data_IF_084596932612
#
_entry.id   IF_084596932612
#
_cell.length_a   1.000
_cell.length_b   1.000
_cell.length_c   1.000
_cell.angle_alpha   90.00
_cell.angle_beta   90.00
_cell.angle_gamma   90.00
#
_symmetry.space_group_name_H-M   'P 1'
#
loop_
_entity.id
_entity.type
_entity.pdbx_description
1 polymer ?
#
# COMPACT_ATOMS: atom_id res chain seq x y z
N UNK A 1 -29.47 8.53 -6.76
CA UNK A 1 -28.40 7.57 -6.73
C UNK A 1 -27.36 8.38 -5.50
N UNK A 2 -27.33 8.15 -4.51
CA UNK A 2 -26.37 9.02 -4.12
C UNK A 2 -24.66 8.65 -4.24
N UNK A 3 -24.20 9.24 -5.23
CA UNK A 3 -23.49 9.82 -6.06
C UNK A 3 -21.91 9.18 -5.82
N UNK A 4 -21.34 9.06 -4.54
CA UNK A 4 -21.05 8.41 -3.62
C UNK A 4 -20.25 7.17 -3.83
N UNK A 5 -21.88 6.42 -3.68
CA UNK A 5 -21.51 4.79 -3.81
C UNK A 5 -20.86 4.15 -5.34
N UNK A 6 -21.69 5.45 -6.31
CA UNK A 6 -20.68 4.68 -7.52
C UNK A 6 -19.06 4.15 -7.36
N UNK A 7 -17.98 5.12 -6.69
CA UNK A 7 -16.67 5.12 -6.63
C UNK A 7 -16.11 4.32 -5.41
N UNK A 8 -17.14 3.59 -4.69
CA UNK A 8 -16.90 2.78 -3.61
C UNK A 8 -15.88 1.52 -4.35
N UNK A 9 -16.72 0.99 -5.34
CA UNK A 9 -16.12 -0.11 -6.31
C UNK A 9 -15.57 0.21 -7.84
N UNK A 10 -15.32 -0.24 -8.45
CA UNK A 10 -14.35 0.31 -9.96
C UNK A 10 -15.68 -0.85 -10.54
N UNK A 11 -16.30 -0.59 -11.65
CA UNK A 11 -16.84 -1.74 -12.34
C UNK A 11 -16.15 -1.58 -13.71
N UNK A 12 -16.48 -2.82 -14.52
CA UNK A 12 -16.00 -3.08 -15.22
C UNK A 12 -16.28 -3.52 -16.32
N UNK A 13 -16.10 -3.12 -17.92
CA UNK A 13 -16.63 -4.08 -18.76
C UNK A 13 -15.98 -4.80 -19.28
N UNK A 14 -16.41 -5.94 -19.60
CA UNK A 14 -15.34 -7.22 -20.36
C UNK A 14 -15.34 -6.84 -22.05
N UNK A 15 -14.57 -7.45 -22.74
CA UNK A 15 -14.05 -7.43 -23.99
C UNK A 15 -13.09 -8.16 -24.42
N UNK A 16 -13.75 -9.93 -24.14
CA UNK A 16 -12.62 -11.13 -24.34
C UNK A 16 -12.21 -11.07 -23.76
N UNK A 17 -10.60 -11.04 -23.83
CA UNK A 17 -9.82 -11.17 -22.86
C UNK A 17 -9.22 -9.74 -22.37
N UNK A 18 -9.97 -8.46 -22.10
CA UNK A 18 -9.85 -7.47 -21.68
C UNK A 18 -10.88 -7.19 -20.31
N UNK A 19 -10.88 -6.25 -19.52
CA UNK A 19 -11.19 -5.42 -19.01
C UNK A 19 -11.23 -4.25 -19.06
N UNK A 20 -12.12 -3.27 -18.98
CA UNK A 20 -11.95 -1.94 -18.91
C UNK A 20 -12.70 -1.43 -18.25
N UNK A 21 -12.17 -0.67 -16.83
CA UNK A 21 -13.07 -0.31 -15.66
C UNK A 21 -13.50 1.55 -16.67
N UNK A 22 -15.59 1.21 -16.04
CA UNK A 22 -16.07 2.56 -16.48
C UNK A 22 -16.06 3.72 -15.02
N UNK A 23 -15.27 3.45 -13.68
CA UNK A 23 -14.90 4.56 -13.05
C UNK A 23 -13.42 4.62 -13.22
N UNK A 24 -13.33 5.72 -13.93
CA UNK A 24 -11.73 6.59 -13.70
C UNK A 24 -10.89 6.34 -12.69
N UNK A 25 -10.08 5.95 -12.64
CA UNK A 25 -8.87 6.20 -11.73
C UNK A 25 -9.08 6.77 -11.15
N UNK A 26 -8.83 7.92 -10.96
CA UNK A 26 -8.70 9.39 -10.25
C UNK A 26 -10.06 9.70 -9.75
N UNK A 27 -10.79 9.50 -9.99
CA UNK A 27 -12.23 9.25 -9.43
C UNK A 27 -12.45 8.18 -8.31
N UNK A 28 -11.84 7.02 -8.64
CA UNK A 28 -11.69 6.23 -7.42
C UNK A 28 -10.48 6.26 -6.43
N UNK A 29 -9.51 6.95 -6.27
CA UNK A 29 -8.65 7.23 -5.84
C UNK A 29 -8.73 8.25 -4.89
N UNK A 30 -9.45 9.44 -5.32
CA UNK A 30 -9.95 10.20 -4.63
C UNK A 30 -11.01 10.33 -3.76
N UNK A 31 -12.08 9.36 -4.15
CA UNK A 31 -12.80 8.27 -3.20
C UNK A 31 -12.25 8.27 -1.83
N UNK A 32 -11.26 6.76 -2.45
CA UNK A 32 -10.75 6.09 -1.37
C UNK A 32 -9.43 6.76 -0.27
N UNK A 33 -9.01 8.13 -0.58
CA UNK A 33 -8.51 8.38 -0.34
C UNK A 33 -6.91 7.87 -0.35
N UNK A 34 -6.69 7.68 -1.44
CA UNK A 34 -5.76 6.13 -1.82
C UNK A 34 -5.66 6.24 -2.94
N UNK A 35 -4.05 6.34 -3.75
CA UNK A 35 -3.49 6.49 -4.81
C UNK A 35 -2.92 5.09 -5.49
N UNK A 36 -3.98 4.08 -4.19
CA UNK A 36 -3.23 2.53 -4.80
C UNK A 36 -4.22 2.06 -5.00
N UNK A 37 -3.93 0.82 -6.25
CA UNK A 37 -5.13 -0.30 -6.40
C UNK A 37 -4.71 -1.24 -6.26
N UNK A 38 -5.72 -2.62 -5.52
CA UNK A 38 -4.74 -3.95 -5.12
C UNK A 38 -5.59 -4.77 -6.19
N UNK A 39 -5.07 -5.64 -6.77
CA UNK A 39 -5.43 -6.61 -7.51
C UNK A 39 -5.42 -7.66 -7.16
N UNK A 40 -6.25 -8.48 -6.37
CA UNK A 40 -6.12 -10.05 -5.60
C UNK A 40 -6.46 -11.39 -6.52
N UNK A 41 -5.14 -12.47 -6.74
CA UNK A 41 -5.58 -13.28 -7.35
C UNK A 41 -6.28 -14.44 -6.89
N UNK A 42 -7.29 -14.71 -7.56
CA UNK A 42 -8.35 -16.03 -6.92
C UNK A 42 -7.95 -17.27 -7.46
N UNK A 43 -6.81 -17.11 -8.55
CA UNK A 43 -6.43 -19.06 -8.69
C UNK A 43 -5.12 -18.27 -9.08
N UNK A 44 -3.90 -19.69 -9.48
CA UNK A 44 -2.85 -19.83 -9.98
C UNK A 44 -3.09 -19.12 -11.40
N UNK A 45 -2.11 -18.44 -12.15
CA UNK A 45 -1.83 -17.72 -13.05
C UNK A 45 -0.19 -17.92 -13.51
N UNK A 46 -0.11 -18.83 -14.93
CA UNK A 46 1.28 -18.52 -15.27
C UNK A 46 2.03 -17.24 -15.29
N UNK A 47 1.43 -16.32 -15.51
CA UNK A 47 2.16 -14.82 -15.80
C UNK A 47 1.07 -14.21 -15.35
N UNK A 48 1.90 -13.02 -14.90
CA UNK A 48 1.20 -11.89 -13.97
C UNK A 48 -0.15 -11.56 -15.67
N UNK A 49 -1.37 -10.55 -15.41
CA UNK A 49 -2.00 -10.32 -16.24
C UNK A 49 -1.66 -9.10 -16.43
N UNK A 50 -1.79 -8.50 -18.03
CA UNK A 50 -0.62 -6.95 -18.15
C UNK A 50 -2.05 -5.93 -17.35
N UNK A 51 -1.11 -4.81 -16.73
CA UNK A 51 -2.04 -3.64 -16.09
C UNK A 51 -1.54 -2.53 -17.31
N UNK A 52 -2.78 -1.86 -18.01
CA UNK A 52 -2.43 -0.97 -18.40
C UNK A 52 -4.05 0.22 -18.07
N UNK A 53 -3.38 1.34 -18.79
CA UNK A 53 -4.69 2.41 -18.92
C UNK A 53 -5.15 3.02 -20.16
N UNK A 54 -6.37 3.41 -19.87
CA UNK A 54 -7.52 3.39 -21.31
C UNK A 54 -7.66 4.86 -20.91
N UNK A 55 -7.89 5.60 -22.10
CA UNK A 55 -7.79 6.54 -22.88
C UNK A 55 -9.69 6.91 -22.50
N UNK A 56 -10.35 6.21 -23.22
CA UNK A 56 -11.75 5.65 -23.21
C UNK A 56 -12.15 4.81 -21.63
N UNK A 57 -13.15 4.86 -21.31
CA UNK A 57 -14.10 4.16 -20.72
C UNK A 57 -14.49 3.01 -21.13
N UNK A 58 -14.62 1.86 -20.48
CA UNK A 58 -15.42 0.87 -20.79
C UNK A 58 -16.64 1.05 -21.46
N UNK A 59 -17.60 1.82 -20.98
CA UNK A 59 -18.94 2.17 -21.84
C UNK A 59 -18.66 3.16 -23.27
N UNK A 60 -17.77 3.88 -22.96
CA UNK A 60 -16.88 4.56 -23.99
C UNK A 60 -17.01 3.95 -24.99
N UNK A 61 -15.32 2.90 -24.55
CA UNK A 61 -15.37 1.72 -25.94
C UNK A 61 -16.39 0.97 -27.05
N UNK A 62 -17.72 1.11 -25.86
CA UNK A 62 -18.91 0.37 -26.62
C UNK A 62 -19.12 1.22 -27.17
N UNK A 63 -19.98 2.21 -26.99
CA UNK A 63 -20.60 3.04 -27.83
C UNK A 63 -20.15 4.02 -29.09
N UNK A 64 -18.58 3.92 -29.32
CA UNK A 64 -17.42 4.57 -30.02
C UNK A 64 -17.18 3.57 -30.89
N UNK A 65 -17.73 2.32 -30.98
CA UNK A 65 -17.52 0.97 -31.51
C UNK A 65 -16.13 1.05 -31.79
N UNK A 66 -15.30 1.24 -30.72
CA UNK A 66 -13.70 1.19 -30.69
C UNK A 66 -13.14 -0.13 -30.19
N UNK A 67 -11.85 -0.73 -30.51
CA UNK A 67 -11.43 -1.80 -29.61
C UNK A 67 -10.59 -1.90 -28.72
N UNK A 68 -10.14 -1.92 -27.15
CA UNK A 68 -9.37 -1.95 -25.95
C UNK A 68 -7.64 -1.58 -26.98
N UNK A 69 -7.72 -2.61 -27.67
CA UNK A 69 -6.11 -2.28 -27.84
C UNK A 69 -6.18 -1.27 -28.87
N UNK A 70 -6.57 -0.42 -29.28
CA UNK A 70 -6.60 0.83 -29.94
C UNK A 70 -6.25 2.46 -28.75
N UNK A 71 -7.24 1.58 -27.61
CA UNK A 71 -7.81 2.98 -26.20
C UNK A 71 -6.42 2.70 -25.12
N UNK A 72 -6.09 1.82 -24.89
CA UNK A 72 -5.40 1.23 -23.94
C UNK A 72 -3.74 1.17 -24.05
N UNK A 73 -3.10 1.74 -23.61
CA UNK A 73 -1.90 1.93 -22.98
C UNK A 73 -1.08 0.54 -22.37
N UNK A 74 -0.16 -0.19 -22.91
CA UNK A 74 0.31 -1.26 -21.92
C UNK A 74 1.90 -1.29 -21.85
N UNK A 75 2.16 -1.57 -20.65
CA UNK A 75 4.03 -2.12 -20.41
C UNK A 75 4.33 -3.73 -20.68
N UNK A 76 4.58 -4.01 -20.93
CA UNK A 76 4.80 -5.87 -21.08
C UNK A 76 5.71 -6.08 -19.62
N UNK A 77 5.35 -7.33 -19.00
CA UNK A 77 6.56 -8.20 -17.70
C UNK A 77 7.71 -7.96 -18.10
N UNK A 78 8.01 -8.58 -19.54
CA UNK A 78 9.91 -8.34 -19.67
C UNK A 78 9.88 -7.88 -20.49
N UNK A 79 9.77 -6.34 -19.68
CA UNK A 79 10.62 -5.09 -20.45
C UNK A 79 11.51 -4.99 -19.39
N UNK A 80 12.87 -3.96 -19.94
CA UNK A 80 13.79 -4.14 -19.05
C UNK A 80 13.75 -2.89 -17.79
N UNK A 81 12.57 -2.34 -18.02
CA UNK A 81 12.01 -1.09 -16.71
C UNK A 81 11.71 -2.33 -15.59
N UNK A 82 11.56 -3.69 -15.79
CA UNK A 82 10.69 -4.64 -15.01
C UNK A 82 10.92 -5.04 -13.89
N UNK A 83 10.88 -5.34 -12.41
CA UNK A 83 12.12 -6.64 -11.61
C UNK A 83 11.69 -7.46 -12.24
N UNK A 84 12.78 -8.42 -11.34
CA UNK A 84 12.87 -9.71 -12.05
C UNK A 84 11.36 -10.51 -12.14
N UNK A 85 10.62 -10.36 -10.48
CA UNK A 85 10.02 -11.48 -10.08
C UNK A 85 8.41 -11.08 -10.98
N UNK A 86 8.54 -10.00 -11.87
CA UNK A 86 7.44 -9.99 -12.90
C UNK A 86 7.13 -10.93 -14.28
N UNK A 87 7.89 -11.60 -13.89
CA UNK A 87 8.15 -12.97 -15.05
C UNK A 87 7.92 -14.20 -14.17
N UNK A 88 7.51 -14.19 -12.80
CA UNK A 88 7.25 -15.01 -12.02
C UNK A 88 5.63 -15.97 -12.16
N UNK A 89 5.62 -17.05 -12.07
CA UNK A 89 4.18 -17.20 -11.73
C UNK A 89 3.05 -16.91 -10.53
N UNK A 90 2.06 -16.77 -10.57
CA UNK A 90 1.13 -15.90 -9.55
C UNK A 90 0.61 -17.09 -8.64
N UNK A 91 0.55 -17.28 -7.42
CA UNK A 91 -0.35 -18.14 -6.78
C UNK A 91 -1.30 -17.57 -6.57
N UNK A 92 -2.56 -18.34 -5.92
CA UNK A 92 -3.69 -18.13 -5.49
C UNK A 92 -3.30 -17.56 -3.89
N UNK A 93 -4.41 -16.40 -3.89
CA UNK A 93 -3.85 -15.44 -2.85
C UNK A 93 -2.98 -14.53 -2.68
N UNK A 94 -2.30 -14.63 -3.98
CA UNK A 94 -1.15 -13.29 -4.15
C UNK A 94 -1.58 -12.43 -4.43
N UNK A 95 -1.41 -10.80 -3.90
CA UNK A 95 -1.55 -9.80 -4.95
C UNK A 95 -0.57 -8.71 -5.55
N UNK A 96 -1.24 -8.29 -6.29
CA UNK A 96 -0.58 -7.20 -7.14
C UNK A 96 -0.75 -5.67 -6.69
N UNK A 97 0.30 -4.69 -5.98
CA UNK A 97 -0.47 -3.06 -5.76
C UNK A 97 -0.12 -3.01 -6.53
N UNK A 98 -1.12 -1.89 -7.43
CA UNK A 98 -0.69 -1.01 -8.52
C UNK A 98 -0.96 0.66 -7.93
N UNK A 99 0.54 0.83 -7.73
CA UNK A 99 0.52 2.45 -7.22
C UNK A 99 0.42 3.65 -8.37
N UNK A 100 -0.49 4.62 -8.15
CA UNK A 100 -0.77 5.58 -9.26
C UNK A 100 0.07 6.81 -8.75
N UNK A 101 0.46 7.44 -9.61
CA UNK A 101 1.38 9.25 -9.50
C UNK A 101 0.82 9.67 -10.84
N UNK A 102 -0.27 10.66 -10.20
CA UNK A 102 -0.80 11.67 -11.35
C UNK A 102 -0.35 12.33 -11.49
N UNK A 103 0.55 12.58 -12.80
CA UNK A 103 1.13 13.80 -13.33
C UNK A 103 0.49 14.54 -14.36
N UNK A 104 0.51 15.91 -14.26
CA UNK A 104 0.25 16.64 -16.00
C UNK A 104 -0.04 15.99 -17.15
N UNK A 105 1.07 15.11 -17.72
CA UNK A 105 0.86 14.59 -18.85
C UNK A 105 1.56 13.17 -18.74
N UNK A 106 1.31 12.58 -17.30
CA UNK A 106 1.86 11.30 -17.99
C UNK A 106 1.09 10.60 -16.26
N UNK A 107 1.13 8.91 -16.62
CA UNK A 107 0.80 8.74 -15.28
C UNK A 107 1.65 7.52 -14.51
N UNK A 108 2.40 8.12 -13.92
CA UNK A 108 3.80 7.34 -12.86
C UNK A 108 3.16 5.93 -12.46
N UNK A 109 3.34 4.93 -12.21
CA UNK A 109 2.88 3.44 -11.85
C UNK A 109 4.01 2.77 -11.00
N UNK A 110 3.69 2.21 -9.99
CA UNK A 110 4.75 1.70 -9.28
C UNK A 110 3.97 -0.21 -8.68
N UNK A 111 4.60 -1.52 -9.55
CA UNK A 111 4.10 -2.17 -8.98
C UNK A 111 4.81 -3.11 -8.09
N UNK A 112 4.23 -3.72 -7.16
CA UNK A 112 4.98 -5.00 -6.55
C UNK A 112 3.86 -6.00 -5.85
N UNK A 113 4.34 -7.09 -6.39
CA UNK A 113 3.81 -8.33 -5.26
C UNK A 113 4.04 -8.62 -4.62
N UNK A 114 2.77 -8.91 -3.81
CA UNK A 114 2.88 -9.48 -2.13
C UNK A 114 3.66 -8.55 -1.38
N UNK A 115 5.10 -8.92 -0.53
CA UNK A 115 6.20 -8.94 0.16
C UNK A 115 7.34 -8.33 -0.41
N UNK A 116 7.17 -8.75 -2.25
CA UNK A 116 8.81 -8.72 -3.09
C UNK A 116 8.88 -7.17 -3.33
N UNK A 117 10.35 -6.80 -3.30
CA UNK A 117 10.68 -5.35 -3.88
C UNK A 117 9.91 -4.81 -4.79
N UNK A 118 9.22 -3.39 -4.42
CA UNK A 118 8.36 -2.26 -5.90
C UNK A 118 9.54 -2.60 -7.21
N UNK A 119 8.63 -2.28 -8.04
CA UNK A 119 9.14 -2.32 -9.68
C UNK A 119 9.59 -0.72 -9.87
N UNK A 120 10.58 -0.44 -10.35
CA UNK A 120 10.88 1.34 -10.53
C UNK A 120 9.84 1.98 -11.08
N UNK A 121 9.69 3.28 -11.06
CA UNK A 121 8.39 3.89 -11.26
C UNK A 121 8.47 3.90 -12.84
N UNK A 122 7.14 3.53 -13.31
CA UNK A 122 7.13 3.45 -14.95
C UNK A 122 6.07 4.37 -15.67
N UNK A 123 6.18 5.47 -16.46
CA UNK A 123 5.26 6.04 -16.96
C UNK A 123 4.38 5.87 -18.33
N UNK A 124 3.43 5.88 -18.45
CA UNK A 124 2.06 5.91 -19.24
C UNK A 124 1.81 7.16 -19.44
N UNK A 125 2.52 7.67 -20.90
CA UNK A 125 2.17 9.21 -21.41
C UNK A 125 1.26 8.85 -22.17
N UNK A 126 0.00 10.25 -22.05
CA UNK A 126 -1.30 10.53 -22.68
C UNK A 126 -1.36 11.82 -23.75
N UNK A 127 -2.24 11.88 -24.51
CA UNK A 127 -2.10 13.25 -25.62
C UNK A 127 -2.14 14.08 -24.76
N UNK A 128 -1.82 14.98 -25.86
CA UNK A 128 -1.70 16.27 -24.79
C UNK A 128 -2.70 17.02 -24.77
N UNK A 129 -2.75 17.65 -23.31
CA UNK A 129 -4.25 18.03 -22.95
C UNK A 129 -5.49 16.84 -22.62
N UNK A 130 -5.26 15.83 -22.73
CA UNK A 130 -6.25 14.41 -22.21
C UNK A 130 -6.53 15.11 -20.62
N UNK A 131 -7.60 14.68 -19.90
CA UNK A 131 -7.85 15.26 -18.49
C UNK A 131 -7.17 14.13 -17.73
N UNK A 132 -6.30 13.98 -17.06
CA UNK A 132 -5.95 13.08 -16.01
C UNK A 132 -7.17 12.52 -15.06
N UNK A 133 -8.37 12.98 -15.35
CA UNK A 133 -9.48 12.67 -14.61
C UNK A 133 -9.80 11.49 -15.44
N UNK A 134 -9.98 11.20 -16.72
CA UNK A 134 -9.87 10.01 -17.54
C UNK A 134 -9.28 9.74 -17.87
N UNK A 135 -8.59 8.86 -16.72
CA UNK A 135 -7.66 7.55 -17.04
C UNK A 135 -8.01 6.18 -16.48
N UNK A 136 -8.78 5.28 -17.51
CA UNK A 136 -8.70 3.88 -16.62
C UNK A 136 -8.10 3.04 -16.57
N UNK A 137 -8.42 1.74 -15.29
CA UNK A 137 -7.55 0.80 -15.35
C UNK A 137 -7.98 -0.20 -16.22
N UNK A 138 -7.35 -0.81 -16.95
CA UNK A 138 -7.47 -2.18 -18.06
C UNK A 138 -6.31 -3.45 -17.80
N UNK A 139 -6.79 -3.86 -17.69
CA UNK A 139 -6.31 -5.69 -17.54
C UNK A 139 -6.53 -6.18 -18.69
N UNK A 140 -5.73 -7.13 -19.24
CA UNK A 140 -5.42 -8.22 -20.44
C UNK A 140 -4.79 -9.39 -19.71
N UNK A 141 -5.36 -10.55 -19.71
CA UNK A 141 -5.24 -12.01 -19.83
C UNK A 141 -6.21 -12.68 -20.03
N UNK A 142 -6.15 -13.47 -20.82
CA UNK A 142 -7.36 -15.29 -21.55
C UNK A 142 -7.29 -15.74 -20.51
N UNK A 143 -6.73 -16.30 -19.20
CA UNK A 143 -7.25 -16.74 -18.11
C UNK A 143 -8.00 -16.03 -17.17
N UNK A 144 -8.21 -14.88 -17.42
CA UNK A 144 -8.85 -13.71 -16.47
C UNK A 144 -9.84 -14.49 -15.58
N UNK A 145 -11.15 -15.06 -16.74
CA UNK A 145 -12.43 -15.45 -16.47
C UNK A 145 -12.39 -16.96 -16.71
N UNK A 146 -13.17 -17.56 -16.10
CA UNK A 146 -13.73 -18.73 -16.20
C UNK A 146 -14.33 -19.43 -17.40
N UNK A 147 -15.18 -20.00 -18.00
CA UNK A 147 -16.18 -20.47 -19.23
C UNK A 147 -17.29 -19.97 -18.82
N UNK A 148 -17.98 -19.67 -17.34
CA UNK A 148 -18.82 -19.28 -17.54
C UNK A 148 -18.80 -17.61 -17.34
N UNK A 149 -17.69 -16.93 -17.45
CA UNK A 149 -17.39 -15.58 -17.13
C UNK A 149 -17.34 -14.72 -15.88
N UNK A 150 -16.60 -15.41 -14.72
CA UNK A 150 -17.10 -14.96 -13.51
C UNK A 150 -15.12 -15.03 -13.64
N UNK A 151 -14.63 -14.00 -13.14
CA UNK A 151 -13.12 -13.45 -12.78
C UNK A 151 -12.72 -14.12 -11.57
N UNK A 152 -11.82 -14.37 -11.97
CA UNK A 152 -10.38 -15.14 -11.36
C UNK A 152 -9.38 -14.13 -10.37
N UNK A 153 -10.06 -12.68 -10.60
CA UNK A 153 -9.41 -11.58 -9.60
C UNK A 153 -10.28 -10.79 -9.10
N UNK A 154 -9.78 -10.12 -8.35
CA UNK A 154 -10.87 -9.31 -7.27
C UNK A 154 -9.94 -8.04 -7.31
N UNK A 155 -10.69 -7.03 -7.42
CA UNK A 155 -10.15 -5.58 -6.85
C UNK A 155 -10.87 -4.87 -5.82
N UNK A 156 -10.06 -4.96 -4.44
CA UNK A 156 -10.96 -4.66 -2.99
C UNK A 156 -10.79 -3.05 -3.15
N UNK A 157 -11.66 -2.92 -2.47
CA UNK A 157 -11.62 -1.47 -1.68
C UNK A 157 -11.09 -1.87 -0.20
N UNK A 158 -10.63 -0.87 0.36
CA UNK A 158 -9.19 -0.32 1.31
C UNK A 158 -9.91 -1.34 2.47
N UNK A 159 -10.99 -1.29 2.69
CA UNK A 159 -11.75 -2.38 4.08
C UNK A 159 -11.80 -3.43 3.47
N UNK A 160 -12.36 -4.29 2.26
CA UNK A 160 -12.31 -5.51 1.67
C UNK A 160 -11.12 -5.95 1.69
N UNK A 161 -9.81 -5.35 1.23
CA UNK A 161 -8.58 -5.60 1.15
C UNK A 161 -7.70 -5.58 2.77
N UNK A 162 -7.94 -4.77 3.63
CA UNK A 162 -8.08 -4.89 5.02
C UNK A 162 -8.48 -6.03 5.96
N UNK A 163 -9.94 -6.71 5.26
CA UNK A 163 -10.84 -7.64 5.94
C UNK A 163 -9.71 -8.98 5.11
N UNK A 164 -9.43 -8.64 4.17
CA UNK A 164 -9.24 -10.05 3.54
C UNK A 164 -7.53 -10.37 4.15
N UNK A 165 -7.05 -9.73 4.16
CA UNK A 165 -5.24 -9.94 4.82
C UNK A 165 -5.68 -10.07 6.16
N UNK A 166 -6.69 -9.30 7.29
CA UNK A 166 -6.80 -10.43 8.57
C UNK A 166 -7.61 -11.71 8.27
N UNK A 167 -8.06 -12.30 7.22
CA UNK A 167 -8.49 -13.43 6.76
C UNK A 167 -7.44 -13.97 6.62
N UNK A 168 -6.53 -14.27 5.94
CA UNK A 168 -5.56 -14.45 4.95
C UNK A 168 -4.19 -14.97 6.62
N UNK A 169 -4.19 -13.73 7.53
CA UNK A 169 -3.58 -14.19 8.57
C UNK A 169 -4.15 -15.23 9.63
N UNK A 170 -5.61 -15.30 9.70
CA UNK A 170 -6.08 -16.32 10.61
C UNK A 170 -5.68 -17.55 9.81
N UNK A 171 -6.19 -17.89 8.15
CA UNK A 171 -5.57 -18.88 7.43
C UNK A 171 -4.15 -19.56 7.97
N UNK A 172 -3.22 -18.23 7.56
CA UNK A 172 -1.78 -19.63 7.66
C UNK A 172 -1.38 -19.38 9.44
N UNK A 173 -2.40 -18.92 10.27
CA UNK A 173 -1.99 -18.90 11.23
C UNK A 173 -2.52 -20.93 11.45
N UNK A 174 -3.77 -20.59 11.17
CA UNK A 174 -4.20 -21.95 11.54
C UNK A 174 -3.18 -23.60 10.81
N UNK A 175 -3.30 -23.16 9.50
CA UNK A 175 -1.92 -24.01 8.89
C UNK A 175 -1.10 -24.59 9.37
N UNK A 176 0.03 -23.23 9.84
CA UNK A 176 0.85 -23.21 10.91
C UNK A 176 0.68 -24.18 12.34
N UNK A 177 -0.69 -23.91 12.68
CA UNK A 177 -0.60 -24.65 13.94
C UNK A 177 -1.08 -26.18 13.86
N UNK A 178 -1.76 -26.44 12.37
CA UNK A 178 -1.58 -27.82 11.95
C UNK A 178 -0.41 -28.56 11.69
N UNK A 179 1.18 -27.60 10.87
CA UNK A 179 2.09 -28.31 10.71
C UNK A 179 2.99 -28.15 11.24
N UNK A 180 2.87 -27.67 12.81
CA UNK A 180 3.48 -28.14 13.86
C UNK A 180 3.72 -29.17 14.22
N UNK A 181 2.85 -30.46 13.66
CA UNK A 181 3.09 -31.69 13.37
C UNK A 181 4.35 -32.56 13.09
N UNK A 182 4.92 -31.55 11.57
CA UNK A 182 5.81 -32.08 11.02
C UNK A 182 7.05 -31.66 10.86
N UNK A 183 7.92 -31.27 11.36
CA UNK A 183 8.98 -30.66 10.92
C UNK A 183 9.93 -31.35 10.10
N UNK A 184 10.34 -30.71 8.45
CA UNK A 184 11.55 -31.07 8.30
C UNK A 184 12.62 -29.78 8.72
N UNK A 185 13.99 -30.12 8.87
CA UNK A 185 15.65 -29.06 9.00
C UNK A 185 15.53 -28.84 7.42
N UNK A 186 15.57 -27.29 6.94
CA UNK A 186 16.30 -26.87 6.33
C UNK A 186 16.67 -25.81 6.57
N UNK A 187 17.44 -25.10 7.13
CA UNK A 187 17.69 -23.95 7.33
C UNK A 187 18.54 -23.16 5.95
N UNK A 188 17.86 -22.19 5.50
CA UNK A 188 18.41 -21.17 4.87
C UNK A 188 18.09 -19.72 5.37
N UNK A 189 19.33 -19.63 6.03
CA UNK A 189 20.10 -18.24 6.77
C UNK A 189 20.08 -17.22 5.32
N UNK A 190 19.39 -16.86 5.17
CA UNK A 190 18.67 -15.02 4.81
C UNK A 190 19.28 -14.52 5.62
N UNK A 191 20.31 -13.69 6.01
CA UNK A 191 20.53 -12.72 6.56
C UNK A 191 19.46 -11.50 6.16
N UNK A 192 18.24 -11.19 5.96
CA UNK A 192 17.37 -10.49 5.85
C UNK A 192 17.66 -9.12 7.03
N UNK A 193 18.52 -8.73 6.98
CA UNK A 193 18.59 -7.47 7.55
C UNK A 193 17.34 -6.65 7.28
N UNK A 194 16.43 -6.38 8.60
CA UNK A 194 15.13 -6.14 7.84
C UNK A 194 15.34 -4.54 7.75
N UNK A 195 14.95 -4.27 6.87
CA UNK A 195 14.68 -2.86 6.26
C UNK A 195 13.62 -2.17 6.75
N UNK A 196 13.91 -0.79 6.88
CA UNK A 196 12.57 -0.21 8.05
C UNK A 196 11.18 -0.14 6.91
N UNK A 197 10.21 0.37 7.64
CA UNK A 197 9.37 -0.03 7.25
C UNK A 197 8.84 1.35 6.22
N UNK A 198 8.42 1.23 4.89
CA UNK A 198 8.38 1.74 3.75
C UNK A 198 6.90 2.45 4.25
N UNK A 199 6.98 4.24 3.58
CA UNK A 199 5.76 4.87 3.53
C UNK A 199 4.66 4.13 2.85
N UNK A 200 3.82 3.94 2.80
CA UNK A 200 2.26 3.00 2.59
C UNK A 200 1.80 4.34 1.77
N UNK A 201 2.54 5.39 1.27
CA UNK A 201 1.53 6.48 0.17
C UNK A 201 2.87 6.43 -1.17
N UNK A 202 3.96 6.99 -0.97
CA UNK A 202 4.79 6.44 -1.72
C UNK A 202 5.93 5.49 -1.95
N UNK A 203 6.39 4.99 -1.05
CA UNK A 203 6.75 3.55 -1.35
C UNK A 203 8.33 3.70 -1.68
N UNK A 204 8.69 4.93 -1.78
CA UNK A 204 10.12 5.20 -2.60
C UNK A 204 10.95 5.40 -0.76
N UNK A 205 10.52 5.96 0.52
CA UNK A 205 11.06 6.54 1.21
C UNK A 205 10.38 5.66 2.97
N UNK A 206 11.14 5.58 3.53
CA UNK A 206 11.14 5.43 5.14
C UNK A 206 9.75 5.92 5.70
N UNK A 207 8.89 5.24 6.46
CA UNK A 207 8.56 5.95 7.56
C UNK A 207 8.92 6.55 8.38
N UNK A 208 8.55 8.05 8.56
CA UNK A 208 9.59 8.94 9.64
C UNK A 208 8.71 9.94 10.17
N UNK A 209 7.07 9.92 10.15
CA UNK A 209 5.98 11.15 10.90
C UNK A 209 5.10 9.59 11.35
N UNK A 210 4.71 10.30 12.48
CA UNK A 210 4.03 9.62 13.21
C UNK A 210 2.78 10.90 13.79
N UNK A 211 1.67 10.28 13.55
CA UNK A 211 0.38 11.07 13.20
C UNK A 211 -0.09 10.82 15.02
N UNK A 212 -0.35 12.21 15.68
CA UNK A 212 -1.04 12.28 17.22
C UNK A 212 -2.23 12.96 16.99
N UNK A 213 -3.07 12.51 18.06
CA UNK A 213 -2.45 11.38 19.06
C UNK A 213 -2.66 10.23 18.98
N UNK A 214 -3.14 9.40 17.62
CA UNK A 214 -3.85 8.17 17.38
C UNK A 214 -1.73 7.44 17.61
N UNK A 215 -0.70 7.94 17.42
CA UNK A 215 0.84 7.24 17.17
C UNK A 215 0.74 6.38 16.31
N UNK A 216 -0.21 6.20 14.97
CA UNK A 216 -0.05 5.70 13.61
C UNK A 216 1.36 6.79 12.72
N UNK A 217 2.29 5.02 12.93
CA UNK A 217 3.23 5.43 11.56
C UNK A 217 2.70 5.01 10.09
N UNK A 218 2.87 5.98 9.32
CA UNK A 218 2.24 5.44 8.14
C UNK A 218 3.17 5.73 7.04
N UNK A 219 3.86 7.23 6.81
CA UNK A 219 4.21 7.96 5.71
C UNK A 219 5.40 8.96 5.78
N UNK A 220 5.87 9.25 4.58
CA UNK A 220 7.00 9.83 5.21
C UNK A 220 6.68 11.10 4.96
N UNK A 221 7.75 12.32 5.60
CA UNK A 221 7.22 13.90 5.82
C UNK A 221 6.73 14.48 4.62
N UNK A 222 7.20 13.97 3.28
CA UNK A 222 6.83 14.71 1.92
C UNK A 222 5.14 14.55 1.82
N UNK A 223 5.06 12.67 2.12
CA UNK A 223 3.69 12.19 1.92
C UNK A 223 2.70 13.10 2.66
N UNK A 224 3.32 12.92 4.13
CA UNK A 224 2.31 13.34 5.40
C UNK A 224 2.16 14.75 4.81
N UNK A 225 2.90 16.08 4.32
CA UNK A 225 2.36 17.08 3.76
C UNK A 225 1.49 17.40 2.48
N UNK A 226 1.77 16.24 1.94
CA UNK A 226 0.92 16.68 0.88
C UNK A 226 -0.61 16.14 1.14
N UNK A 227 -0.76 15.24 1.94
CA UNK A 227 -2.40 14.67 2.25
C UNK A 227 -2.19 15.41 3.42
N UNK A 228 -1.81 15.79 4.11
CA UNK A 228 -2.80 17.17 5.23
C UNK A 228 -3.07 18.60 3.89
N UNK A 229 -2.73 18.94 3.11
CA UNK A 229 -2.68 19.75 2.34
C UNK A 229 -3.78 19.56 1.63
N UNK A 230 -3.86 18.23 0.90
CA UNK A 230 -4.77 17.91 0.09
C UNK A 230 -6.41 17.40 0.69
N UNK A 231 -6.24 17.10 2.53
CA UNK A 231 -7.36 16.67 2.77
C UNK A 231 -8.01 18.52 3.20
N UNK A 232 -7.13 19.58 3.50
CA UNK A 232 -7.73 20.81 4.25
C UNK A 232 -8.18 21.59 2.80
N UNK A 233 -7.15 21.44 1.65
CA UNK A 233 -8.42 21.88 0.30
C UNK A 233 -9.34 21.21 -0.32
N UNK A 234 -9.79 20.11 0.10
CA UNK A 234 -10.80 19.20 0.05
C UNK A 234 -12.06 19.32 0.90
N UNK A 235 -11.52 19.33 2.40
CA UNK A 235 -12.95 20.01 3.19
C UNK A 235 -13.34 21.79 3.26
N UNK A 236 -12.25 22.42 2.82
CA UNK A 236 -12.69 23.92 2.44
C UNK A 236 -13.22 24.17 1.15
N UNK A 237 -13.13 23.28 -0.23
CA UNK A 237 -14.65 22.39 -1.17
C UNK A 237 -15.59 22.24 -0.51
N UNK A 238 -15.63 21.49 -0.15
CA UNK A 238 -17.25 20.92 0.46
C UNK A 238 -17.43 21.86 1.82
N UNK A 239 -17.25 22.83 2.28
CA UNK A 239 -17.46 23.69 3.29
C UNK A 239 -17.82 22.40 4.26
N UNK A 240 -16.89 22.01 4.84
CA UNK A 240 -16.73 20.97 6.22
C UNK A 240 -15.36 21.54 7.06
N UNK A 241 -15.66 21.32 8.03
CA UNK A 241 -14.20 21.47 8.70
C UNK A 241 -13.06 21.24 8.34
N UNK A 242 -12.27 22.20 8.56
CA UNK A 242 -10.36 22.26 8.28
C UNK A 242 -9.57 21.00 8.93
N UNK A 243 -10.10 20.39 10.08
CA UNK A 243 -9.72 19.03 10.48
C UNK A 243 -9.14 18.24 9.38
N UNK A 244 -8.00 17.67 9.45
CA UNK A 244 -7.38 16.31 8.85
C UNK A 244 -7.94 15.37 9.74
N UNK A 245 -7.82 14.21 9.51
CA UNK A 245 -7.87 13.01 10.40
C UNK A 245 -7.00 12.21 9.81
N UNK A 246 -7.11 11.39 10.97
CA UNK A 246 -5.64 9.53 10.23
C UNK A 246 -6.20 9.27 9.19
N UNK A 247 -5.65 8.70 8.44
CA UNK A 247 -6.14 7.54 7.66
C UNK A 247 -6.00 6.51 7.99
N UNK A 248 -5.73 6.08 9.28
CA UNK A 248 -5.98 4.49 9.29
C UNK A 248 -7.53 4.44 10.22
N UNK A 249 -7.02 5.49 11.13
CA UNK A 249 -8.58 5.45 12.12
C UNK A 249 -9.36 6.60 12.62
N UNK A 250 -8.90 7.64 11.64
CA UNK A 250 -10.20 8.75 11.63
C UNK A 250 -9.99 9.92 12.87
N UNK A 251 -9.22 9.16 14.12
CA UNK A 251 -8.98 10.81 15.04
C UNK A 251 -8.42 11.82 14.13
N UNK A 252 -8.75 12.73 14.73
CA UNK A 252 -8.37 14.26 14.57
C UNK A 252 -7.09 13.66 14.54
N UNK A 253 -6.17 14.32 13.08
CA UNK A 253 -4.75 15.08 13.43
C UNK A 253 -4.60 16.35 14.12
N UNK A 254 -3.74 16.15 15.58
CA UNK A 254 -3.44 17.13 16.40
C UNK A 254 -2.02 17.81 16.17
N UNK A 255 -1.30 16.71 16.50
CA UNK A 255 0.12 17.00 15.42
C UNK A 255 0.49 15.88 14.68
N UNK A 256 1.89 15.95 14.42
CA UNK A 256 2.90 15.27 13.38
C UNK A 256 4.18 15.48 14.51
N UNK A 257 4.68 14.34 14.75
CA UNK A 257 5.95 13.74 15.52
C UNK A 257 7.05 13.03 14.29
N UNK A 258 8.52 13.36 14.50
CA UNK A 258 9.19 12.95 13.39
C UNK A 258 10.09 11.64 14.19
N UNK A 259 10.18 10.40 13.42
CA UNK A 259 10.25 9.45 13.75
C UNK A 259 12.11 8.50 13.41
N UNK A 260 12.74 7.84 14.19
CA UNK A 260 14.02 7.19 13.35
C UNK A 260 14.63 6.03 13.39
N UNK A 261 14.04 5.43 12.74
CA UNK A 261 14.40 3.64 12.52
C UNK A 261 15.84 3.40 12.90
N UNK A 262 16.24 2.61 13.53
CA UNK A 262 17.69 2.26 13.60
C UNK A 262 18.24 1.25 11.82
N UNK A 263 19.59 2.09 12.10
CA UNK A 263 20.36 1.30 10.54
C UNK A 263 20.28 -0.57 10.76
N UNK A 264 20.30 -0.73 12.18
CA UNK A 264 19.94 -2.45 12.65
C UNK A 264 17.93 -2.56 12.62
N UNK A 265 17.39 -2.62 11.92
CA UNK A 265 15.79 -2.73 12.23
C UNK A 265 15.81 -3.81 13.08
N UNK A 266 15.75 -4.29 14.47
CA UNK A 266 15.23 -5.22 15.30
C UNK A 266 15.33 -4.18 16.62
N UNK A 267 14.51 -4.87 17.95
CA UNK A 267 14.45 -4.36 18.92
C UNK A 267 16.08 -4.09 19.47
N UNK A 268 16.29 -2.97 20.11
CA UNK A 268 17.20 -2.79 20.68
C UNK A 268 17.32 -2.84 22.21
N UNK A 269 16.46 -3.56 23.03
CA UNK A 269 16.31 -3.63 24.68
C UNK A 269 15.98 -5.27 24.58
N UNK A 270 15.92 -6.05 23.83
CA UNK A 270 15.48 -7.70 23.72
C UNK A 270 16.81 -8.52 23.46
N UNK A 271 16.95 -9.00 24.44
CA UNK A 271 18.49 -10.05 23.80
C UNK A 271 17.92 -10.83 22.83
N UNK A 272 16.42 -11.43 22.97
CA UNK A 272 16.28 -12.73 22.34
C UNK A 272 16.06 -12.16 20.93
N UNK A 273 16.20 -11.66 20.18
CA UNK A 273 16.04 -11.41 18.55
C UNK A 273 14.35 -11.08 18.74
N UNK A 274 13.97 -10.17 19.73
CA UNK A 274 12.57 -9.26 19.41
C UNK A 274 12.08 -8.58 17.80
N UNK A 275 11.35 -8.37 17.11
CA UNK A 275 11.36 -7.95 16.34
C UNK A 275 10.34 -7.01 16.03
N UNK A 276 9.66 -6.49 17.35
CA UNK A 276 8.84 -5.99 17.76
C UNK A 276 9.58 -4.41 17.85
N UNK A 277 9.21 -3.11 16.75
CA UNK A 277 9.57 -1.83 16.95
C UNK A 277 8.10 -1.28 17.30
N UNK A 278 7.92 -1.28 18.05
CA UNK A 278 6.59 -0.61 19.16
C UNK A 278 6.31 0.60 19.50
N UNK A 279 7.91 0.99 19.97
CA UNK A 279 8.51 1.95 21.05
C UNK A 279 8.77 2.92 20.45
N UNK A 280 8.95 4.43 20.71
CA UNK A 280 9.92 5.52 20.24
C UNK A 280 10.01 6.29 21.59
N UNK A 281 11.06 6.61 21.61
CA UNK A 281 11.75 7.66 22.68
C UNK A 281 10.95 9.26 22.45
N UNK A 282 9.84 9.15 23.24
CA UNK A 282 8.53 10.03 22.97
C UNK A 282 9.06 11.52 24.19
N UNK A 283 7.77 12.06 24.09
CA UNK A 283 7.80 13.63 24.71
C UNK A 283 8.38 14.71 24.09
N UNK A 284 8.02 15.74 24.87
CA UNK A 284 8.34 17.09 24.85
C UNK A 284 9.66 17.17 24.83
N UNK A 285 10.47 17.30 23.92
CA UNK A 285 12.32 16.96 23.10
C UNK A 285 12.83 16.18 23.26
N UNK A 286 11.25 14.61 23.42
CA UNK A 286 12.24 13.50 22.86
C UNK A 286 12.77 13.34 21.86
N UNK A 287 13.84 12.29 21.51
CA UNK A 287 14.53 12.17 20.30
C UNK A 287 13.92 11.71 19.49
N UNK A 288 12.89 10.99 18.95
CA UNK A 288 12.14 10.56 17.97
C UNK A 288 12.56 8.84 17.98
N UNK A 289 13.83 8.68 18.17
CA UNK A 289 14.30 7.29 18.14
C UNK A 289 13.31 6.12 18.07
N UNK A 290 12.80 4.90 17.47
CA UNK A 290 12.38 3.82 17.53
C UNK A 290 13.32 2.66 17.92
N UNK A 291 12.84 2.79 19.61
CA UNK A 291 14.19 1.84 20.43
C UNK A 291 13.67 0.24 20.45
N UNK A 292 12.42 -0.38 20.24
CA UNK A 292 12.01 -1.27 20.45
C UNK A 292 10.77 -1.77 20.52
N UNK A 293 10.43 -3.16 21.59
CA UNK A 293 8.93 -3.21 22.09
C UNK A 293 8.79 -2.25 23.19
N UNK A 294 7.35 -1.88 22.89
CA UNK A 294 6.91 -0.53 24.13
C UNK A 294 7.22 -1.38 25.64
N UNK A 295 7.02 -2.73 25.97
CA UNK A 295 6.81 -2.80 27.40
C UNK A 295 8.20 -2.60 27.78
N UNK A 296 9.23 -3.17 27.38
CA UNK A 296 10.91 -3.07 27.49
C UNK A 296 11.15 -1.25 27.56
N UNK A 297 10.45 -0.65 26.60
CA UNK A 297 10.90 0.74 26.45
C UNK A 297 10.54 1.56 28.07
N UNK A 298 9.26 1.20 27.61
CA UNK A 298 8.43 1.76 28.88
C UNK A 298 9.24 1.74 30.47
N UNK A 299 9.34 0.17 30.84
CA UNK A 299 10.38 0.13 32.16
C UNK A 299 11.93 0.39 32.13
N UNK A 300 12.48 0.81 30.61
CA UNK A 300 13.84 1.61 30.86
C UNK A 300 13.39 3.04 31.12
N UNK A 301 12.14 3.50 30.57
CA UNK A 301 12.28 4.83 30.73
C UNK A 301 11.85 5.19 32.33
N UNK A 302 10.76 4.58 33.10
CA UNK A 302 10.44 4.58 34.36
C UNK A 302 11.50 4.74 35.19
N UNK A 303 12.68 3.51 35.08
CA UNK A 303 13.85 3.43 35.42
C UNK A 303 14.85 4.35 35.66
N UNK A 304 14.40 6.00 34.49
CA UNK A 304 15.37 6.85 34.21
C UNK A 304 16.99 6.92 33.44
N UNK A 305 16.42 5.52 32.58
CA UNK A 305 17.02 5.03 31.47
C UNK A 305 17.61 6.26 30.25
N UNK A 306 18.64 5.54 29.47
CA UNK A 306 18.61 6.66 28.16
C UNK A 306 18.40 5.81 26.58
N UNK A 307 18.20 6.57 25.81
CA UNK A 307 17.77 5.74 24.61
C UNK A 307 19.02 5.09 24.16
N UNK A 308 18.72 3.87 23.85
CA UNK A 308 20.16 2.63 23.44
C UNK A 308 20.50 3.58 21.90
N UNK A 309 20.10 4.16 21.29
CA UNK A 309 20.41 4.37 19.75
C UNK A 309 21.40 5.56 20.03
N UNK A 310 21.05 6.87 20.99
CA UNK A 310 21.62 7.89 20.40
C UNK A 310 21.96 8.61 21.92
N UNK A 311 21.49 7.81 22.90
CA UNK A 311 21.82 7.99 24.54
C UNK A 311 21.58 9.25 25.30
N UNK A 312 20.64 10.24 24.29
CA UNK A 312 19.94 10.59 25.42
C UNK A 312 19.38 10.11 26.37
N UNK A 313 18.93 11.23 27.87
CA UNK A 313 17.61 10.60 28.64
C UNK A 313 16.48 10.44 27.65
N UNK A 314 15.79 9.48 28.39
CA UNK A 314 14.37 9.10 28.04
C UNK A 314 12.98 10.08 29.24
N UNK A 315 12.36 10.73 28.27
CA UNK A 315 11.14 11.48 29.02
C UNK A 315 10.64 10.91 29.02
N UNK A 316 10.11 10.45 27.77
CA UNK A 316 9.12 9.79 27.80
C UNK A 316 9.06 8.06 26.67
N UNK A 317 8.01 7.55 26.78
CA UNK A 317 8.16 6.24 26.11
C UNK A 317 6.68 6.63 25.13
N UNK A 318 6.44 6.25 23.79
CA UNK A 318 5.44 6.01 23.38
C UNK A 318 5.11 5.19 22.52
N UNK A 319 3.81 4.49 22.46
CA UNK A 319 3.67 3.04 22.16
C UNK A 319 3.18 3.77 20.28
N UNK A 320 3.45 3.12 19.60
CA UNK A 320 3.41 3.64 18.16
C UNK A 320 2.77 1.98 17.11
N UNK A 321 2.08 2.46 16.37
CA UNK A 321 1.45 1.68 15.48
C UNK A 321 2.11 1.77 13.74
N UNK A 322 2.68 1.24 13.63
CA UNK A 322 3.56 1.14 12.61
C UNK A 322 2.66 -0.01 11.05
N UNK A 323 1.55 1.19 10.27
CA UNK A 323 1.32 0.38 9.31
C UNK A 323 2.28 0.14 8.43
N UNK A 324 3.06 -1.06 8.56
CA UNK A 324 3.69 -1.62 7.94
C UNK A 324 3.57 -2.88 6.47
N UNK A 325 3.58 -2.79 5.45
CA UNK A 325 3.35 -3.68 4.32
C UNK A 325 3.68 -5.30 4.11
N UNK A 326 4.74 -5.13 5.36
CA UNK A 326 5.62 -6.51 5.00
C UNK A 326 4.37 -7.69 5.90
N UNK A 327 4.13 -8.58 4.99
CA UNK A 327 3.16 -9.77 5.53
C UNK A 327 3.86 -10.31 6.05
N UNK A 328 4.63 -9.88 7.55
CA UNK A 328 4.75 -10.66 8.84
C UNK A 328 3.69 -10.97 9.45
#
# INVERSE_FOLDING_TARGET
MNSNLEYEKMHFIRFKNYIVSNTSLWKYCEFHSNFCVNLVFMKNFEKLPLVGFSVCSGIEIIREKLHPSNTVAFKRWDSSEMPSWAMNHVETDDYLRILLRFEEKRLGVCFRLNSLPPSPCIYFDFLPNHPMEKLYLALANCEIFNDEGIPFIAIPNRFEMLTWIAQRKQKKAVVKEERKVAKPLVGIASSNAATPPICTFCWERPIDMLLMPCNHAVCCKVCKDNYIKYERKRNKTKKVSTEVVCPVCRKRIEGVAQIWFPKIYRCLLCTDSCDKMSAVAGGRNGCGCVIGCYEKARKLCDDGGSCPHCHKELIDVLQIFIQDDQDR
#
